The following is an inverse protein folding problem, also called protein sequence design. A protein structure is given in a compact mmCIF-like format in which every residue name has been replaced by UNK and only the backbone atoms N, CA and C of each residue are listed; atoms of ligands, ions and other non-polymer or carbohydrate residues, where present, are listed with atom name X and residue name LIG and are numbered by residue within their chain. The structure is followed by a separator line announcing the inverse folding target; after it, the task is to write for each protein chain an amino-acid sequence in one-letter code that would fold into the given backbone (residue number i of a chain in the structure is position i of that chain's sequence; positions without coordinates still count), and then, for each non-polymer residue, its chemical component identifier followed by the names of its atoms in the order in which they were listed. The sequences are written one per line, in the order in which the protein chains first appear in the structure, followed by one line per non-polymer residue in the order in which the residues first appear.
data_IF_457959521796
#
_entry.id   IF_457959521796
#
_cell.length_a   1.000
_cell.length_b   1.000
_cell.length_c   1.000
_cell.angle_alpha   90.00
_cell.angle_beta   90.00
_cell.angle_gamma   90.00
#
_symmetry.space_group_name_H-M   'P 1'
#
loop_
_entity.id
_entity.type
_entity.pdbx_description
1 polymer ?
#
# COMPACT_ATOMS: atom_id res chain seq x y z
N UNK A 1 2.42 3.42 1.07
CA UNK A 1 2.89 3.67 -0.59
C UNK A 1 4.25 3.91 -0.84
N UNK A 2 4.68 3.12 -1.48
CA UNK A 2 6.03 2.69 -1.81
C UNK A 2 6.13 3.30 -3.65
N UNK A 3 7.46 4.06 -3.45
CA UNK A 3 7.48 4.40 -4.79
C UNK A 3 9.24 4.16 -5.24
N UNK A 4 9.43 3.86 -6.59
CA UNK A 4 10.95 3.64 -6.72
C UNK A 4 11.70 4.79 -7.02
N UNK A 5 13.15 4.59 -7.14
CA UNK A 5 13.99 5.61 -7.49
C UNK A 5 13.54 6.26 -9.05
N UNK A 6 12.71 5.00 -9.66
CA UNK A 6 12.24 5.88 -10.99
C UNK A 6 11.06 6.34 -11.04
N UNK A 7 10.36 6.50 -9.76
CA UNK A 7 8.89 7.21 -9.70
C UNK A 7 7.92 6.36 -9.81
N UNK A 8 8.07 5.33 -9.73
CA UNK A 8 6.62 4.42 -10.04
C UNK A 8 6.32 3.81 -9.02
N UNK A 9 4.85 3.69 -8.83
CA UNK A 9 4.22 3.01 -7.52
C UNK A 9 4.21 1.43 -7.53
N UNK A 10 4.66 0.94 -5.93
CA UNK A 10 4.76 -0.55 -5.57
C UNK A 10 3.67 -0.67 -5.96
N UNK A 11 2.69 -1.61 -6.62
CA UNK A 11 1.32 -1.69 -6.08
C UNK A 11 1.22 -3.32 -6.11
N UNK A 12 -0.17 -4.12 -5.62
CA UNK A 12 0.04 -5.27 -5.76
C UNK A 12 -1.64 -5.23 -6.06
N UNK A 13 -1.47 -6.04 -6.63
CA UNK A 13 -2.98 -6.46 -7.66
C UNK A 13 -3.67 -7.77 -6.85
N UNK A 14 -5.10 -7.85 -6.23
CA UNK A 14 -5.36 -8.78 -5.12
C UNK A 14 -6.71 -9.42 -5.68
N UNK A 15 -7.08 -10.32 -5.82
CA UNK A 15 -8.68 -10.69 -5.35
C UNK A 15 -9.27 -10.49 -3.96
N UNK A 16 -10.41 -9.76 -3.96
CA UNK A 16 -11.31 -9.48 -2.59
C UNK A 16 -12.46 -10.44 -2.78
N UNK A 17 -12.81 -11.19 -1.65
CA UNK A 17 -14.36 -11.82 -1.47
C UNK A 17 -15.18 -10.66 -1.14
N UNK A 18 -14.99 -9.89 -0.52
CA UNK A 18 -16.04 -9.06 -0.44
C UNK A 18 -16.91 -8.42 -1.13
N UNK A 19 -15.84 -7.88 -2.58
CA UNK A 19 -16.61 -7.07 -3.13
C UNK A 19 -16.58 -7.67 -4.53
N UNK A 20 -15.82 -8.60 -4.65
CA UNK A 20 -15.69 -10.16 -5.38
C UNK A 20 -14.96 -9.25 -6.81
N UNK A 21 -13.94 -8.53 -6.71
CA UNK A 21 -13.20 -8.53 -7.83
C UNK A 21 -11.91 -8.15 -7.43
N UNK A 22 -11.12 -7.91 -8.32
CA UNK A 22 -9.29 -7.92 -8.34
C UNK A 22 -9.12 -6.56 -9.09
N UNK A 23 -8.32 -6.15 -7.82
CA UNK A 23 -8.19 -4.98 -7.54
C UNK A 23 -7.28 -3.93 -7.42
N UNK A 24 -6.25 -3.13 -7.80
CA UNK A 24 -4.60 -2.43 -7.16
C UNK A 24 -5.15 -1.83 -5.69
N UNK A 25 -3.71 -2.37 -5.06
CA UNK A 25 -4.00 -2.12 -3.80
C UNK A 25 -2.36 -1.43 -3.65
N UNK A 26 -2.51 -0.90 -2.26
CA UNK A 26 -1.27 -0.83 -1.86
C UNK A 26 -1.09 -1.83 -0.71
N UNK A 27 0.16 -2.40 -1.14
CA UNK A 27 1.07 -3.56 0.19
C UNK A 27 0.61 -2.84 1.69
N UNK A 28 0.01 -3.70 1.93
CA UNK A 28 -0.70 -3.88 3.69
C UNK A 28 -0.81 -5.12 4.50
N UNK A 29 -0.42 -5.11 5.50
CA UNK A 29 -0.26 -6.13 6.27
C UNK A 29 -0.84 -6.17 7.84
N UNK A 30 -0.92 -6.92 8.33
CA UNK A 30 -1.25 -6.77 10.06
C UNK A 30 -0.03 -7.25 10.90
N UNK A 31 0.18 -6.08 11.67
CA UNK A 31 1.24 -5.92 12.64
C UNK A 31 0.89 -7.35 13.45
N UNK A 32 2.54 -8.04 13.64
CA UNK A 32 2.32 -8.98 14.92
C UNK A 32 2.70 -8.40 16.14
N UNK A 33 1.92 -9.08 17.34
CA UNK A 33 2.09 -8.82 18.65
C UNK A 33 3.28 -8.22 19.48
N UNK A 34 3.65 -7.00 19.52
CA UNK A 34 4.80 -6.07 19.90
C UNK A 34 5.70 -5.65 18.58
N UNK A 35 5.33 -6.13 17.38
CA UNK A 35 6.40 -5.50 16.30
C UNK A 35 5.61 -3.81 16.48
N UNK A 36 6.70 -3.43 15.86
CA UNK A 36 6.59 -1.93 16.09
C UNK A 36 5.85 -1.51 14.04
N UNK A 37 4.76 -0.30 14.46
CA UNK A 37 3.93 -0.30 12.51
C UNK A 37 5.43 -0.08 11.47
N UNK A 38 6.03 0.93 11.69
CA UNK A 38 7.20 0.88 10.91
C UNK A 38 7.55 -0.54 10.53
N UNK A 39 8.14 -0.95 11.14
CA UNK A 39 9.11 -2.34 11.12
C UNK A 39 7.70 -2.96 10.19
N UNK A 40 6.87 -3.39 10.71
CA UNK A 40 5.98 -3.70 10.01
C UNK A 40 5.49 -3.85 8.76
N UNK A 41 5.28 -2.42 8.41
CA UNK A 41 5.06 -2.12 7.13
C UNK A 41 6.35 -2.21 6.32
N UNK A 42 7.42 -2.26 6.57
CA UNK A 42 9.02 -2.81 6.06
C UNK A 42 9.16 -4.10 5.79
N UNK A 43 8.31 -4.56 6.72
CA UNK A 43 8.42 -6.39 6.37
C UNK A 43 7.55 -6.95 5.60
N UNK A 44 6.06 -6.48 5.54
CA UNK A 44 5.39 -6.82 4.81
C UNK A 44 5.03 -6.30 2.59
N UNK A 45 6.39 -4.91 3.04
CA UNK A 45 7.02 -4.76 1.97
C UNK A 45 7.73 -5.65 1.06
N UNK A 46 8.72 -6.02 2.00
CA UNK A 46 9.77 -7.00 1.54
C UNK A 46 8.74 -8.17 1.06
N UNK A 47 8.18 -8.92 1.69
CA UNK A 47 7.94 -9.87 1.89
C UNK A 47 6.50 -10.23 0.61
N UNK A 48 6.00 -8.79 0.14
CA UNK A 48 4.68 -9.43 -0.47
C UNK A 48 5.24 -8.63 -2.16
N UNK A 49 5.94 -7.98 -1.89
CA UNK A 49 6.84 -7.29 -3.09
C UNK A 49 8.18 -7.43 -3.69
N UNK A 50 9.10 -8.01 -2.80
CA UNK A 50 10.29 -7.88 -2.78
C UNK A 50 11.38 -6.49 -2.24
N UNK A 51 10.22 -5.51 -2.43
CA UNK A 51 10.80 -4.20 -2.40
C UNK A 51 11.23 -4.11 -0.81
N UNK A 52 12.60 -2.69 -1.15
CA UNK A 52 12.94 -2.78 0.36
C UNK A 52 13.69 -1.46 0.03
N UNK A 53 14.38 -1.03 1.50
CA UNK A 53 15.59 0.39 1.43
C UNK A 53 14.29 2.08 1.28
N UNK A 54 15.40 2.50 1.17
CA UNK A 54 14.40 3.67 0.63
C UNK A 54 14.29 4.54 1.88
N UNK A 55 13.40 6.02 2.25
CA UNK A 55 13.68 6.52 3.02
C UNK A 55 12.02 6.21 3.36
N UNK A 56 11.18 6.45 4.44
CA UNK A 56 10.19 6.10 4.96
C UNK A 56 9.89 7.31 6.27
N UNK A 57 8.61 7.29 5.99
CA UNK A 57 7.84 8.96 6.41
C UNK A 57 6.24 8.26 6.87
N UNK A 58 5.58 8.60 7.93
CA UNK A 58 4.46 8.50 8.68
C UNK A 58 3.51 9.66 7.40
N UNK A 59 2.88 8.75 6.78
CA UNK A 59 1.71 9.73 5.79
C UNK A 59 0.21 10.07 7.07
N UNK A 60 -0.01 8.94 7.57
CA UNK A 60 -1.42 9.47 8.30
C UNK A 60 -1.90 7.80 9.21
N UNK A 61 -2.78 7.75 9.91
CA UNK A 61 -3.31 7.01 10.80
C UNK A 61 -4.65 7.13 10.82
N UNK A 62 -5.34 5.95 10.52
CA UNK A 62 -6.61 5.85 9.97
C UNK A 62 -7.35 4.74 10.45
N UNK A 63 -8.44 4.86 10.67
CA UNK A 63 -9.50 3.85 11.12
C UNK A 63 -10.97 3.14 9.92
N UNK A 64 -10.66 1.91 9.98
CA UNK A 64 -11.34 1.38 8.98
C UNK A 64 -12.95 1.10 9.41
N UNK A 65 -12.97 1.25 10.35
CA UNK A 65 -14.61 1.31 11.00
C UNK A 65 -14.93 1.60 11.92
N UNK A 66 -14.77 3.02 12.60
CA UNK A 66 -14.38 3.55 13.94
C UNK A 66 -16.42 3.04 15.00
N UNK A 67 -16.64 3.08 13.98
CA UNK A 67 -18.20 2.58 15.15
C UNK A 67 -18.41 1.39 15.62
N UNK A 68 -17.33 -0.09 14.84
CA UNK A 68 -17.62 -1.02 15.72
C UNK A 68 -15.98 -1.36 15.71
N UNK A 69 -15.38 -1.56 14.88
CA UNK A 69 -13.54 -2.22 15.11
C UNK A 69 -12.82 -1.14 15.57
N UNK A 70 -11.84 -1.54 16.64
CA UNK A 70 -11.07 -0.88 17.12
C UNK A 70 -9.60 -0.78 16.55
N UNK A 71 -9.22 -1.49 16.02
CA UNK A 71 -8.02 -1.30 14.86
C UNK A 71 -7.89 -0.27 14.26
N UNK A 72 -6.41 -0.08 14.20
CA UNK A 72 -5.83 1.79 13.41
C UNK A 72 -4.79 0.55 12.87
N UNK A 73 -5.11 1.54 11.52
CA UNK A 73 -4.32 1.07 10.08
C UNK A 73 -2.85 2.59 10.33
N UNK A 74 -1.96 2.28 10.38
CA UNK A 74 -0.49 2.72 10.20
C UNK A 74 -0.35 3.31 8.83
N UNK A 75 -0.12 4.52 7.91
CA UNK A 75 -0.04 4.30 6.58
C UNK A 75 1.15 5.41 6.46
N UNK A 76 2.43 4.49 5.92
CA UNK A 76 3.72 5.59 5.59
C UNK A 76 3.84 5.73 4.19
N UNK A 77 4.77 6.74 3.95
CA UNK A 77 5.10 6.70 2.22
C UNK A 77 6.82 5.99 2.64
N UNK A 78 6.86 5.87 1.78
CA UNK A 78 8.64 5.29 1.19
C UNK A 78 8.75 5.34 -0.18
N UNK A 79 9.30 6.53 -0.05
CA UNK A 79 10.22 6.74 -1.99
C UNK A 79 11.70 6.34 -2.27
N UNK A 80 12.12 6.39 -3.14
CA UNK A 80 13.62 5.53 -3.58
C UNK A 80 13.81 4.16 -3.08
N UNK A 81 12.35 3.46 -2.73
CA UNK A 81 12.93 1.76 -2.96
C UNK A 81 13.21 1.60 -3.96
N UNK A 82 13.66 0.11 -3.57
CA UNK A 82 14.59 -0.82 -4.63
C UNK A 82 13.97 -1.71 -4.69
N UNK A 83 14.20 -2.91 -5.68
CA UNK A 83 14.15 -4.27 -5.65
C UNK A 83 15.11 -5.06 -4.93
N UNK A 84 14.95 -5.65 -4.08
CA UNK A 84 16.25 -6.31 -3.22
C UNK A 84 16.29 -8.29 -3.23
N UNK A 85 14.91 -8.07 -3.66
CA UNK A 85 14.23 -9.61 -3.69
C UNK A 85 12.87 -9.77 -4.41
N UNK A 86 12.68 -11.49 -4.39
CA UNK A 86 11.56 -11.98 -4.96
C UNK A 86 10.91 -11.69 -3.58
N UNK A 87 9.73 -11.99 -3.88
CA UNK A 87 8.12 -12.62 -3.01
C UNK A 87 8.58 -13.42 -2.16
N UNK A 88 8.12 -13.05 -1.22
CA UNK A 88 7.89 -14.10 0.25
C UNK A 88 6.47 -14.18 0.49
N UNK A 89 5.77 -14.99 -0.33
CA UNK A 89 4.04 -15.10 -0.19
C UNK A 89 3.70 -16.45 1.05
N UNK A 90 3.20 -16.36 2.07
CA UNK A 90 2.55 -17.44 2.65
C UNK A 90 1.54 -18.40 1.27
N UNK A 91 1.37 -19.29 1.61
CA UNK A 91 0.43 -20.35 1.02
C UNK A 91 -1.14 -19.98 0.63
N UNK A 92 -1.92 -18.90 1.56
CA UNK A 92 -3.05 -18.37 1.45
C UNK A 92 -2.87 -16.92 0.68
N UNK A 93 -1.63 -16.95 0.11
CA UNK A 93 -1.41 -15.27 -0.45
C UNK A 93 -1.09 -16.02 -2.15
N UNK A 94 -2.11 -14.89 -3.20
CA UNK A 94 -1.91 -14.40 -4.47
C UNK A 94 -2.45 -13.43 -4.73
N UNK A 95 -1.21 -12.94 -4.82
CA UNK A 95 -0.82 -11.59 -5.27
C UNK A 95 0.16 -11.11 -6.36
N UNK A 96 0.06 -10.37 -7.09
CA UNK A 96 1.25 -10.07 -8.16
C UNK A 96 1.16 -8.08 -8.04
N UNK A 97 2.79 -8.36 -8.26
CA UNK A 97 3.16 -6.81 -7.83
C UNK A 97 3.31 -6.34 -9.17
N UNK A 98 2.78 -4.85 -9.13
CA UNK A 98 3.09 -3.83 -10.78
C UNK A 98 3.52 -2.83 -10.14
N UNK A 99 4.14 -1.94 -10.95
CA UNK A 99 4.70 -0.58 -11.32
C UNK A 99 3.72 0.29 -12.05
N UNK A 100 3.14 1.01 -11.33
CA UNK A 100 2.21 1.77 -12.29
C UNK A 100 2.80 3.36 -11.84
N UNK A 101 2.58 4.65 -13.08
CA UNK A 101 3.05 5.91 -13.09
C UNK A 101 2.37 6.44 -12.41
N UNK A 102 2.49 7.70 -12.05
CA UNK A 102 1.73 8.38 -10.91
C UNK A 102 0.56 9.52 -11.93
N UNK A 103 0.11 9.18 -13.14
CA UNK A 103 -0.71 9.56 -13.98
C UNK A 103 -1.74 8.21 -13.95
N UNK A 104 -1.17 7.20 -13.66
CA UNK A 104 -2.13 5.69 -13.72
C UNK A 104 -2.79 6.01 -12.62
N UNK A 105 -2.11 5.90 -11.43
CA UNK A 105 -2.68 5.77 -9.95
C UNK A 105 -3.62 7.06 -10.11
N UNK A 106 -3.13 7.98 -10.30
CA UNK A 106 -4.30 9.58 -10.56
C UNK A 106 -5.66 8.74 -11.36
N UNK A 107 -5.33 8.23 -12.68
CA UNK A 107 -6.77 7.49 -13.09
C UNK A 107 -7.43 6.85 -12.90
N UNK A 108 -6.71 5.67 -11.79
CA UNK A 108 -7.70 4.95 -10.97
C UNK A 108 -8.36 5.58 -9.69
N UNK A 109 -8.10 6.23 -9.04
CA UNK A 109 -8.64 7.24 -8.19
C UNK A 109 -10.23 7.96 -8.40
N UNK A 110 -9.48 8.49 -9.79
CA UNK A 110 -10.18 9.55 -10.73
C UNK A 110 -11.96 8.68 -11.34
N UNK A 111 -11.41 7.05 -11.49
CA UNK A 111 -12.84 6.64 -11.98
C UNK A 111 -13.24 5.79 -11.28
N UNK A 112 -12.88 5.84 -9.74
CA UNK A 112 -13.38 4.96 -8.35
C UNK A 112 -13.05 3.64 -8.83
N UNK A 113 -11.75 3.18 -9.13
CA UNK A 113 -11.43 2.04 -9.56
C UNK A 113 -10.59 1.82 -8.02
N UNK A 114 -9.84 2.42 -7.14
CA UNK A 114 -9.88 2.46 -5.77
C UNK A 114 -10.95 2.31 -4.44
N UNK A 115 -11.48 1.25 -4.35
CA UNK A 115 -12.88 0.95 -3.75
C UNK A 115 -12.50 0.77 -2.38
N UNK A 116 -11.82 0.48 -1.89
CA UNK A 116 -11.27 0.14 -0.33
C UNK A 116 -10.87 1.74 0.31
N UNK A 117 -11.71 2.09 1.25
CA UNK A 117 -11.35 3.17 1.88
C UNK A 117 -10.17 3.65 2.67
N UNK A 118 -9.27 2.15 3.30
CA UNK A 118 -8.12 2.12 3.70
C UNK A 118 -7.11 2.06 2.71
N UNK A 119 -7.12 2.25 1.32
CA UNK A 119 -6.48 2.45 0.02
C UNK A 119 -6.37 3.95 -0.53
N UNK A 120 -7.82 3.97 -0.78
CA UNK A 120 -7.70 5.36 -1.41
C UNK A 120 -7.42 6.59 -0.29
N UNK A 121 -7.47 6.46 0.87
CA UNK A 121 -7.30 7.65 1.67
C UNK A 121 -6.15 7.80 1.90
N UNK A 122 -5.57 7.19 1.90
CA UNK A 122 -3.45 7.31 2.11
C UNK A 122 -3.16 7.50 0.42
N UNK A 123 -4.07 7.49 -0.51
CA UNK A 123 -3.48 7.80 -1.96
C UNK A 123 -3.91 9.44 -2.37
N UNK A 124 -5.42 9.45 -1.15
CA UNK A 124 -5.96 11.00 -1.63
C UNK A 124 -5.40 12.22 -1.08
N UNK A 125 -4.62 11.14 0.45
CA UNK A 125 -3.43 12.47 1.01
C UNK A 125 -2.30 12.49 0.59
N UNK A 126 -1.58 11.62 -0.43
CA UNK A 126 -0.40 12.03 -1.02
C UNK A 126 -0.31 12.46 -2.07
N UNK A 127 -1.37 12.91 -2.73
CA UNK A 127 -1.64 13.85 -3.74
C UNK A 127 -2.01 15.28 -3.55
N UNK A 128 -2.74 14.86 -1.99
CA UNK A 128 -2.82 16.30 -1.57
C UNK A 128 -1.33 16.83 -1.06
N UNK A 129 -0.69 16.17 -0.52
CA UNK A 129 0.23 16.64 -0.17
C UNK A 129 2.04 16.97 -0.78
N UNK A 130 1.96 15.66 -1.66
CA UNK A 130 3.33 15.96 -2.91
C UNK A 130 2.61 15.77 -4.44
N UNK A 131 1.54 16.05 -5.23
CA UNK A 131 1.49 16.16 -6.15
C UNK A 131 0.28 17.04 -6.10
N UNK A 132 -0.04 17.58 -7.33
CA UNK A 132 -1.21 18.44 -7.94
C UNK A 132 -2.15 17.73 -8.79
N UNK A 133 -3.10 18.04 -8.09
CA UNK A 133 -4.63 16.86 -9.36
C UNK A 133 -4.54 17.84 -10.18
#
# INVERSE_FOLDING_TARGET
IAITKEGKFVLVRQYRHGIKETRYEICAGVCETGEEPLLSAQRELYEETGYGNGNWTKLMTISANASTMTNITHCYLATEVERISTQHLEETEDLTVHLLDEEEVKALLLNDEVKQSLMAAPFWKYFALYSRL
#
